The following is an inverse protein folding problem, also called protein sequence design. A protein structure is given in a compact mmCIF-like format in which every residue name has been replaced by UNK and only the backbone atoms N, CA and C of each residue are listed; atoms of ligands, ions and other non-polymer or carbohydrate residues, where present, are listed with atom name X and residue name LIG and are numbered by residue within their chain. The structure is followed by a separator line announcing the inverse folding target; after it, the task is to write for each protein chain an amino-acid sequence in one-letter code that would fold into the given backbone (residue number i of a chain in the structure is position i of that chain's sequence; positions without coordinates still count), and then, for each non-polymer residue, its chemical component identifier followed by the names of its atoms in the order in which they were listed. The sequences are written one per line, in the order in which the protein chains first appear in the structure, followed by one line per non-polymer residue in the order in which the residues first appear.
data_IF_962095224059
#
_entry.id   IF_962095224059
#
_cell.length_a   1.000
_cell.length_b   1.000
_cell.length_c   1.000
_cell.angle_alpha   90.00
_cell.angle_beta   90.00
_cell.angle_gamma   90.00
#
_symmetry.space_group_name_H-M   'P 1'
#
loop_
_entity.id
_entity.type
_entity.pdbx_description
1 polymer ?
#
# COMPACT_ATOMS: atom_id res chain seq x y z
N UNK A 1 21.66 127.24 16.94
CA UNK A 1 20.52 127.08 16.54
C UNK A 1 19.69 127.11 15.62
N UNK A 2 19.04 126.03 15.38
CA UNK A 2 17.19 126.15 14.57
C UNK A 2 17.42 124.80 14.81
N UNK A 3 15.96 124.74 15.48
CA UNK A 3 15.67 123.31 15.22
C UNK A 3 14.28 123.64 14.40
N UNK A 4 14.46 122.50 13.39
CA UNK A 4 13.92 122.37 12.18
C UNK A 4 12.69 120.93 12.68
N UNK A 5 11.35 121.27 13.02
CA UNK A 5 10.83 120.35 13.86
C UNK A 5 10.48 119.49 12.20
N UNK A 6 10.78 117.84 12.38
CA UNK A 6 10.03 117.12 11.65
C UNK A 6 8.63 117.26 10.89
N UNK A 7 7.76 117.21 9.82
CA UNK A 7 6.24 117.61 9.56
C UNK A 7 5.85 116.51 10.71
N UNK A 8 4.90 117.07 11.49
CA UNK A 8 4.35 116.40 12.12
C UNK A 8 3.17 115.40 11.08
N UNK A 9 3.00 113.97 11.46
CA UNK A 9 2.53 113.44 10.35
C UNK A 9 1.05 113.95 10.27
N UNK A 10 0.37 114.19 9.03
CA UNK A 10 -0.41 114.82 8.48
C UNK A 10 -1.84 114.25 9.32
N UNK A 11 -2.31 114.88 10.40
CA UNK A 11 -3.26 114.14 11.51
C UNK A 11 -4.50 112.97 9.96
N UNK A 12 -4.57 113.84 9.00
CA UNK A 12 -5.73 113.16 8.23
C UNK A 12 -5.24 111.42 7.57
N UNK A 13 -3.60 111.45 7.56
CA UNK A 13 -3.19 110.54 6.95
C UNK A 13 -3.11 109.22 8.12
N UNK A 14 -2.78 109.93 9.13
CA UNK A 14 -3.14 108.71 10.66
C UNK A 14 -4.68 108.78 10.76
N UNK A 15 -5.29 109.67 10.46
CA UNK A 15 -6.55 109.37 10.95
C UNK A 15 -7.38 108.19 10.10
N UNK A 16 -6.83 108.30 8.83
CA UNK A 16 -6.96 107.47 7.54
C UNK A 16 -6.48 105.54 7.59
N UNK A 17 -5.10 105.89 8.18
CA UNK A 17 -4.99 104.68 8.72
C UNK A 17 -5.59 103.74 10.22
N UNK A 18 -6.20 104.30 10.71
CA UNK A 18 -6.84 104.35 11.90
C UNK A 18 -8.15 103.74 11.81
N UNK A 19 -8.34 104.54 10.75
CA UNK A 19 -10.14 103.87 9.95
C UNK A 19 -10.00 102.49 9.36
N UNK A 20 -9.02 102.55 8.94
CA UNK A 20 -8.73 101.16 7.62
C UNK A 20 -8.80 100.01 8.63
N UNK A 21 -7.96 100.48 9.73
CA UNK A 21 -7.50 99.31 11.16
C UNK A 21 -8.46 98.94 12.10
N UNK A 22 -9.50 99.88 12.20
CA UNK A 22 -10.66 99.84 12.62
C UNK A 22 -11.69 98.71 11.97
N UNK A 23 -11.74 99.32 10.92
CA UNK A 23 -12.42 98.52 9.63
C UNK A 23 -12.12 96.72 9.27
N UNK A 24 -11.07 96.40 9.17
CA UNK A 24 -9.99 95.42 9.44
C UNK A 24 -10.40 94.68 10.54
N UNK A 25 -10.58 95.11 11.64
CA UNK A 25 -11.04 94.73 12.99
C UNK A 25 -12.83 94.56 13.35
N UNK A 26 -13.14 95.55 12.75
CA UNK A 26 -14.52 95.25 12.74
C UNK A 26 -14.82 93.95 11.50
N UNK A 27 -14.25 94.33 10.41
CA UNK A 27 -14.47 92.86 9.48
C UNK A 27 -13.73 91.37 10.42
N UNK A 28 -12.94 91.58 10.89
CA UNK A 28 -12.35 89.93 11.59
C UNK A 28 -13.68 89.93 12.71
N UNK A 29 -13.90 90.81 13.32
CA UNK A 29 -15.08 90.74 14.61
C UNK A 29 -16.42 89.91 13.87
N UNK A 30 -17.17 90.53 12.34
CA UNK A 30 -17.79 90.15 11.66
C UNK A 30 -17.83 88.40 10.92
N UNK A 31 -16.16 88.31 11.06
CA UNK A 31 -15.87 86.46 10.60
C UNK A 31 -16.04 86.13 11.73
N UNK A 32 -15.62 86.78 12.99
CA UNK A 32 -15.72 85.71 14.01
C UNK A 32 -17.36 85.51 14.44
N UNK A 33 -18.08 86.32 14.17
CA UNK A 33 -19.75 86.20 14.63
C UNK A 33 -20.42 85.45 13.42
N UNK A 34 -19.72 85.29 12.40
CA UNK A 34 -19.95 84.47 11.12
C UNK A 34 -19.58 82.49 11.60
N UNK A 35 -18.32 82.45 12.50
CA UNK A 35 -18.42 81.28 12.93
C UNK A 35 -19.10 80.86 13.54
N UNK A 36 -19.45 81.18 14.42
CA UNK A 36 -20.61 80.85 15.57
C UNK A 36 -21.82 80.93 15.21
N UNK A 37 -22.26 81.07 13.78
CA UNK A 37 -23.60 80.91 12.88
C UNK A 37 -23.60 79.39 13.70
N UNK A 38 -25.20 79.24 14.35
CA UNK A 38 -26.27 77.69 14.59
C UNK A 38 -25.29 76.67 13.35
N UNK A 39 -25.16 77.24 11.80
CA UNK A 39 -25.38 76.43 10.61
C UNK A 39 -24.14 76.01 10.50
N UNK A 40 -23.05 77.03 10.42
CA UNK A 40 -21.71 77.15 10.54
C UNK A 40 -21.01 75.91 11.16
N UNK A 41 -21.58 75.75 12.51
CA UNK A 41 -20.96 75.41 13.93
C UNK A 41 -21.67 73.55 13.77
N UNK A 42 -22.80 73.22 13.21
CA UNK A 42 -23.55 72.05 12.76
C UNK A 42 -22.73 71.25 11.70
N UNK A 43 -22.60 72.22 10.52
CA UNK A 43 -21.44 71.55 9.50
C UNK A 43 -20.31 71.84 10.28
N UNK A 44 -19.48 72.06 10.80
CA UNK A 44 -17.90 71.76 11.71
C UNK A 44 -18.29 70.43 12.36
N UNK A 45 -19.17 70.76 13.05
CA UNK A 45 -19.70 68.69 13.87
C UNK A 45 -20.07 67.80 12.74
N UNK A 46 -20.81 67.71 11.15
CA UNK A 46 -20.60 67.09 10.63
C UNK A 46 -19.15 66.58 9.85
N UNK A 47 -18.70 67.86 9.44
CA UNK A 47 -17.56 67.46 9.34
C UNK A 47 -16.43 66.58 10.42
N UNK A 48 -16.56 66.67 11.56
CA UNK A 48 -15.31 66.09 12.73
C UNK A 48 -16.35 64.21 12.39
N UNK A 49 -18.12 64.52 12.41
CA UNK A 49 -18.17 63.36 12.58
C UNK A 49 -17.88 61.87 11.35
N UNK A 50 -18.00 62.74 9.80
CA UNK A 50 -17.22 62.15 8.83
C UNK A 50 -15.99 61.59 8.41
N UNK A 51 -15.57 62.65 9.35
CA UNK A 51 -14.02 62.46 9.04
C UNK A 51 -13.56 61.20 10.29
N UNK A 52 -14.24 60.69 11.57
CA UNK A 52 -14.48 59.92 12.27
C UNK A 52 -14.92 58.49 11.79
N UNK A 53 -16.17 58.66 10.85
CA UNK A 53 -16.49 57.53 9.95
C UNK A 53 -15.53 56.67 9.35
N UNK A 54 -14.55 57.88 8.35
CA UNK A 54 -14.00 57.54 7.03
C UNK A 54 -12.68 56.50 8.34
N UNK A 55 -12.41 57.08 9.55
CA UNK A 55 -11.52 56.57 9.96
C UNK A 55 -12.02 55.13 10.18
N UNK A 56 -12.83 54.64 10.60
CA UNK A 56 -13.56 53.39 11.23
C UNK A 56 -13.67 52.69 10.17
N UNK A 57 -14.03 53.39 8.80
CA UNK A 57 -14.01 52.37 7.70
C UNK A 57 -12.68 51.81 7.23
N UNK A 58 -11.82 52.68 7.25
CA UNK A 58 -10.44 52.17 6.97
C UNK A 58 -9.93 51.34 7.85
N UNK A 59 -10.23 51.36 9.32
CA UNK A 59 -10.37 50.43 10.61
C UNK A 59 -10.72 48.84 10.00
N UNK A 60 -11.74 48.92 9.23
CA UNK A 60 -12.75 48.07 8.71
C UNK A 60 -12.01 47.36 7.57
N UNK A 61 -11.74 48.12 6.46
CA UNK A 61 -11.20 47.47 5.44
C UNK A 61 -9.87 47.00 5.77
N UNK A 62 -9.16 47.24 6.30
CA UNK A 62 -7.84 46.64 6.64
C UNK A 62 -8.26 45.66 7.51
N UNK A 63 -9.14 45.48 8.31
CA UNK A 63 -9.67 44.16 8.65
C UNK A 63 -10.60 42.97 8.05
N UNK A 64 -10.76 43.63 7.33
CA UNK A 64 -11.40 42.68 5.88
C UNK A 64 -10.03 41.90 5.61
N UNK A 65 -8.91 42.84 4.73
CA UNK A 65 -8.17 42.57 4.79
C UNK A 65 -7.58 41.33 4.65
N UNK A 66 -7.31 41.12 6.15
CA UNK A 66 -6.53 40.46 7.14
C UNK A 66 -7.45 39.49 7.41
N UNK A 67 -8.52 39.23 7.22
CA UNK A 67 -9.63 37.88 7.54
C UNK A 67 -9.56 37.35 6.06
N UNK A 68 -9.67 38.06 5.05
CA UNK A 68 -9.30 37.62 3.87
C UNK A 68 -7.98 36.59 3.76
N UNK A 69 -6.98 37.32 3.86
CA UNK A 69 -5.31 36.42 4.17
C UNK A 69 -5.59 35.31 4.77
N UNK A 70 -6.18 35.66 5.88
CA UNK A 70 -6.63 34.28 6.84
C UNK A 70 -7.42 33.32 6.59
N UNK A 71 -8.33 33.33 5.40
CA UNK A 71 -9.24 32.49 5.33
C UNK A 71 -8.77 31.85 3.39
N UNK A 72 -7.54 32.20 2.91
CA UNK A 72 -6.54 31.87 1.78
C UNK A 72 -5.55 30.59 2.80
N UNK A 73 -5.24 31.58 3.80
CA UNK A 73 -4.16 30.42 4.44
C UNK A 73 -4.54 29.36 4.86
N UNK A 74 -6.26 29.03 5.30
CA UNK A 74 -6.80 28.46 5.65
C UNK A 74 -7.47 27.47 4.46
N UNK A 75 -7.84 27.68 3.57
CA UNK A 75 -8.35 26.86 2.19
C UNK A 75 -6.57 26.10 1.45
N UNK A 76 -5.40 26.33 1.32
CA UNK A 76 -4.47 26.23 1.26
C UNK A 76 -3.82 25.10 2.32
N UNK A 77 -4.52 25.10 3.17
CA UNK A 77 -4.08 23.92 4.63
C UNK A 77 -5.25 23.27 4.20
N UNK A 78 -6.76 23.56 3.99
CA UNK A 78 -7.16 21.97 3.59
C UNK A 78 -7.04 21.71 2.61
N UNK A 79 -6.76 22.49 1.09
CA UNK A 79 -5.83 21.85 0.16
C UNK A 79 -5.03 20.59 0.49
N UNK A 80 -3.79 20.86 1.19
CA UNK A 80 -3.11 20.35 1.60
C UNK A 80 -3.11 18.50 2.29
N UNK A 81 -4.38 19.03 3.43
CA UNK A 81 -4.74 18.25 4.05
C UNK A 81 -5.71 16.75 3.27
N UNK A 82 -6.31 17.52 2.16
CA UNK A 82 -6.77 16.70 1.49
C UNK A 82 -6.45 15.35 0.15
N UNK A 83 -5.17 16.85 -0.05
CA UNK A 83 -4.03 15.60 -0.65
C UNK A 83 -3.20 14.37 -0.15
N UNK A 84 -3.55 14.59 1.36
CA UNK A 84 -2.67 13.84 2.44
C UNK A 84 -3.43 12.95 2.65
N UNK A 85 -4.90 13.09 3.25
CA UNK A 85 -5.90 12.13 3.17
C UNK A 85 -5.74 10.94 2.08
N UNK A 86 -5.87 11.52 0.29
CA UNK A 86 -5.61 10.80 -0.76
C UNK A 86 -4.51 9.83 -0.52
N UNK A 87 -3.60 10.60 -0.08
CA UNK A 87 -2.22 9.64 -0.15
C UNK A 87 -2.36 8.25 0.93
N UNK A 88 -2.84 8.56 1.83
CA UNK A 88 -3.19 7.77 3.15
C UNK A 88 -4.12 6.77 2.45
N UNK A 89 -5.19 7.11 2.06
CA UNK A 89 -6.01 6.28 1.35
C UNK A 89 -5.36 5.48 0.24
N UNK A 90 -4.58 5.57 -0.84
CA UNK A 90 -3.55 5.38 -1.48
C UNK A 90 -3.01 4.07 -1.33
N UNK A 91 -2.76 4.30 0.30
CA UNK A 91 -1.77 3.14 1.12
C UNK A 91 -1.73 2.31 1.60
N UNK A 92 -3.46 2.68 2.01
CA UNK A 92 -4.42 1.45 3.19
C UNK A 92 -4.69 1.05 1.57
N UNK A 93 -4.91 0.73 0.62
CA UNK A 93 -5.61 0.31 -0.32
C UNK A 93 -4.02 -0.48 -0.58
N UNK A 94 -3.27 -0.16 -0.76
CA UNK A 94 -1.91 -1.17 -0.99
C UNK A 94 -1.68 -2.09 0.32
N UNK A 95 -1.72 -1.58 1.69
CA UNK A 95 -1.55 -2.41 2.44
C UNK A 95 -2.84 -3.83 2.92
N UNK A 96 -3.93 -3.22 2.24
CA UNK A 96 -5.25 -4.01 1.89
C UNK A 96 -4.72 -5.26 1.08
N UNK A 97 -4.25 -4.88 -0.34
CA UNK A 97 -3.50 -5.81 -0.89
C UNK A 97 -2.86 -6.68 -0.99
N UNK A 98 -1.61 -5.92 0.19
CA UNK A 98 -0.37 -7.14 0.96
C UNK A 98 -1.28 -8.04 2.02
N UNK A 99 -2.17 -7.62 2.62
CA UNK A 99 -2.47 -8.44 3.66
C UNK A 99 -3.53 -9.31 2.88
N UNK A 100 -4.15 -9.48 1.79
CA UNK A 100 -4.90 -9.98 1.12
C UNK A 100 -3.95 -11.10 0.32
N UNK A 101 -3.09 -10.90 0.09
CA UNK A 101 -1.84 -11.68 -0.63
C UNK A 101 -1.01 -12.54 0.39
N UNK A 102 -1.03 -12.26 1.73
CA UNK A 102 -0.84 -12.93 2.87
C UNK A 102 -1.77 -13.60 3.36
N UNK A 103 -2.60 -13.51 3.44
CA UNK A 103 -3.86 -14.25 3.68
C UNK A 103 -4.30 -15.19 2.28
N UNK A 104 -4.09 -15.31 1.30
CA UNK A 104 -3.88 -16.19 0.38
C UNK A 104 -3.96 -17.83 1.22
N UNK A 105 -4.51 -18.08 2.03
CA UNK A 105 -4.44 -19.36 2.94
C UNK A 105 -4.69 -20.80 1.69
N UNK A 106 -4.69 -20.34 0.37
CA UNK A 106 -3.93 -21.30 -0.40
C UNK A 106 -2.30 -22.02 -0.65
N UNK A 107 -1.65 -21.00 -0.40
CA UNK A 107 -0.19 -21.37 -0.09
C UNK A 107 0.25 -21.94 0.78
N UNK A 108 -0.53 -21.90 1.95
CA UNK A 108 -0.51 -22.70 3.57
C UNK A 108 -1.17 -24.24 2.89
N UNK A 109 -2.25 -24.39 2.26
CA UNK A 109 -3.25 -25.10 2.39
C UNK A 109 -2.22 -26.02 1.14
N UNK A 110 -2.13 -25.62 0.01
CA UNK A 110 -1.10 -25.84 -1.25
C UNK A 110 -0.03 -26.48 -0.64
N UNK A 111 0.77 -26.25 0.23
CA UNK A 111 2.12 -26.37 0.95
C UNK A 111 1.49 -27.87 1.97
N UNK A 112 0.72 -28.02 2.43
CA UNK A 112 0.05 -28.55 3.80
C UNK A 112 0.22 -30.29 2.83
N UNK A 113 -0.79 -29.89 1.65
CA UNK A 113 -0.78 -30.82 0.87
C UNK A 113 0.10 -31.10 -0.15
N UNK A 114 0.41 -31.11 -0.54
CA UNK A 114 2.34 -30.81 -1.18
C UNK A 114 2.99 -31.68 -0.08
N UNK A 115 3.29 -31.39 1.24
CA UNK A 115 3.94 -32.01 2.32
C UNK A 115 3.38 -33.27 2.61
N UNK A 116 1.96 -33.49 2.74
CA UNK A 116 1.07 -34.93 3.10
C UNK A 116 1.60 -35.81 1.99
N UNK A 117 1.21 -35.67 0.80
CA UNK A 117 1.66 -36.38 -0.44
C UNK A 117 3.02 -36.65 -0.57
N UNK A 118 3.92 -35.92 -0.12
CA UNK A 118 5.42 -36.43 0.25
C UNK A 118 5.65 -37.91 0.75
N UNK A 119 4.96 -37.16 2.34
CA UNK A 119 4.70 -37.94 3.59
C UNK A 119 4.46 -39.58 3.07
N UNK A 120 2.89 -39.29 2.26
CA UNK A 120 2.70 -40.90 2.29
C UNK A 120 3.51 -41.36 0.72
N UNK A 121 4.14 -40.93 -0.10
CA UNK A 121 4.80 -41.14 -0.78
C UNK A 121 6.10 -41.98 -0.10
N UNK A 122 7.07 -41.11 1.16
CA UNK A 122 8.10 -42.02 1.71
C UNK A 122 7.29 -43.33 2.71
N UNK A 123 6.01 -43.41 2.99
CA UNK A 123 5.90 -44.44 3.97
C UNK A 123 5.73 -46.01 2.71
N UNK A 124 5.29 -45.51 1.83
CA UNK A 124 5.12 -46.44 0.98
C UNK A 124 6.76 -47.22 0.24
N UNK A 125 7.54 -46.03 0.04
CA UNK A 125 8.48 -46.00 -0.68
C UNK A 125 9.41 -47.08 0.59
N UNK A 126 8.81 -46.92 2.32
CA UNK A 126 9.59 -47.26 3.24
C UNK A 126 9.07 -48.91 2.91
N UNK A 127 7.72 -49.13 3.26
CA UNK A 127 7.39 -50.40 3.33
C UNK A 127 7.89 -51.30 1.89
N UNK A 128 8.06 -50.68 1.39
CA UNK A 128 8.35 -51.87 -0.08
C UNK A 128 9.85 -51.88 -0.12
N UNK A 129 10.77 -51.29 0.38
CA UNK A 129 11.92 -51.70 1.04
C UNK A 129 11.68 -52.41 2.13
N UNK A 130 11.31 -52.38 3.01
CA UNK A 130 10.90 -53.53 3.85
C UNK A 130 10.67 -54.87 3.29
N UNK A 131 9.87 -55.33 2.75
CA UNK A 131 9.17 -56.06 1.52
C UNK A 131 10.11 -56.60 0.79
N UNK A 132 10.92 -55.77 -0.02
CA UNK A 132 11.77 -56.18 -0.96
C UNK A 132 12.80 -57.21 -0.59
N UNK A 133 13.41 -56.35 1.49
CA UNK A 133 14.23 -57.08 1.88
C UNK A 133 13.77 -59.06 2.35
N UNK A 134 12.54 -58.82 2.60
CA UNK A 134 11.78 -59.92 3.12
C UNK A 134 11.56 -60.85 1.83
N UNK A 135 11.13 -60.35 0.90
CA UNK A 135 10.97 -61.16 -0.72
C UNK A 135 12.76 -61.45 -0.80
N UNK A 136 13.56 -60.68 -1.24
CA UNK A 136 15.16 -61.31 -1.20
C UNK A 136 15.49 -62.71 -0.88
N UNK A 137 14.85 -62.27 0.96
CA UNK A 137 15.19 -63.79 1.76
C UNK A 137 14.77 -64.63 1.09
N UNK A 138 13.45 -64.69 0.95
CA UNK A 138 12.48 -65.57 0.84
C UNK A 138 13.43 -66.79 -0.64
N UNK A 139 13.31 -65.66 -1.93
CA UNK A 139 14.16 -66.08 -3.23
C UNK A 139 15.47 -66.56 -2.85
N UNK A 140 16.50 -66.05 -2.04
CA UNK A 140 17.82 -66.24 -2.04
C UNK A 140 17.84 -67.43 -1.01
N UNK A 141 17.43 -67.72 -0.02
CA UNK A 141 17.14 -68.64 1.06
C UNK A 141 15.91 -70.50 0.12
N UNK A 142 15.46 -69.62 -1.14
CA UNK A 142 14.39 -70.85 -1.81
C UNK A 142 13.55 -71.46 -0.85
N UNK A 143 12.92 -70.56 -0.56
CA UNK A 143 12.19 -71.28 0.89
C UNK A 143 10.71 -71.13 -0.01
N UNK A 144 9.52 -71.96 0.49
CA UNK A 144 8.55 -72.70 -0.17
C UNK A 144 7.48 -71.72 0.24
N UNK A 145 7.69 -70.24 0.12
CA UNK A 145 7.12 -68.98 0.33
C UNK A 145 6.64 -68.39 -0.30
N UNK A 146 5.26 -67.86 -0.04
CA UNK A 146 5.15 -66.83 -1.36
C UNK A 146 5.60 -65.15 -0.68
N UNK A 147 5.84 -65.10 -2.13
CA UNK A 147 6.47 -63.32 -2.24
C UNK A 147 5.34 -62.41 -1.12
N UNK A 148 6.01 -61.60 -0.23
CA UNK A 148 5.11 -60.76 0.19
C UNK A 148 5.09 -59.59 -0.46
N UNK A 149 3.48 -59.25 -0.71
CA UNK A 149 3.11 -57.99 -1.97
C UNK A 149 4.11 -56.51 -1.49
N UNK A 150 4.22 -56.12 -2.75
CA UNK A 150 4.39 -54.28 -2.78
C UNK A 150 3.39 -53.97 -2.31
N UNK A 151 3.40 -52.35 -2.21
CA UNK A 151 2.08 -51.36 -2.13
C UNK A 151 2.63 -50.24 -3.35
N UNK A 152 1.21 -49.50 -3.26
CA UNK A 152 1.40 -48.59 -4.15
C UNK A 152 0.16 -47.66 -3.86
N UNK A 153 0.32 -45.81 -4.23
CA UNK A 153 -0.79 -45.12 -4.00
C UNK A 153 -1.58 -45.50 -4.87
N UNK A 154 -3.22 -44.89 -4.53
CA UNK A 154 -4.25 -44.79 -5.48
C UNK A 154 -4.43 -43.79 -6.28
N UNK A 155 -5.01 -43.06 -7.46
CA UNK A 155 -5.38 -41.64 -7.85
C UNK A 155 -5.56 -40.70 -6.47
N UNK A 156 -6.27 -41.43 -5.60
CA UNK A 156 -6.70 -40.72 -4.35
C UNK A 156 -5.88 -40.35 -3.32
N UNK A 157 -4.34 -40.92 -3.72
CA UNK A 157 -3.28 -40.94 -2.84
C UNK A 157 -3.27 -41.80 -1.28
N UNK A 158 -4.37 -42.87 -1.49
CA UNK A 158 -4.10 -43.84 -0.28
C UNK A 158 -3.27 -44.89 -1.30
N UNK A 159 -2.86 -45.38 0.40
CA UNK A 159 -2.49 -47.09 0.73
C UNK A 159 -2.83 -47.81 0.08
N UNK A 160 -2.45 -48.94 -0.86
CA UNK A 160 -2.83 -50.45 -1.54
C UNK A 160 -2.15 -51.27 -1.48
N UNK A 161 -2.52 -52.54 -1.35
CA UNK A 161 -1.49 -53.77 -1.74
C UNK A 161 -1.72 -53.51 -3.62
N UNK A 162 -0.70 -53.78 -4.22
CA UNK A 162 -0.69 -53.97 -5.42
C UNK A 162 -1.63 -54.51 -6.06
N UNK A 163 -2.67 -54.62 -6.63
CA UNK A 163 -3.66 -55.91 -7.14
C UNK A 163 -3.06 -57.42 -7.50
N UNK A 164 -3.54 -58.53 -7.44
CA UNK A 164 -2.73 -59.59 -8.03
C UNK A 164 -1.49 -59.62 -8.20
N UNK A 165 -0.28 -59.76 -7.28
CA UNK A 165 0.63 -59.67 -6.93
C UNK A 165 1.42 -61.21 -7.07
N UNK A 166 2.29 -61.41 -8.14
CA UNK A 166 2.91 -62.50 -8.30
C UNK A 166 3.13 -63.29 -7.24
N UNK A 167 2.84 -64.88 -6.25
CA UNK A 167 3.49 -65.32 -6.01
C UNK A 167 4.40 -65.66 -5.78
N UNK A 168 5.34 -66.02 -6.73
CA UNK A 168 6.95 -66.26 -7.16
C UNK A 168 7.24 -65.52 -7.73
N UNK A 169 8.72 -65.27 -7.88
CA UNK A 169 9.82 -64.80 -8.84
C UNK A 169 9.83 -65.17 -9.91
N UNK A 170 9.18 -66.75 -10.32
CA UNK A 170 9.41 -67.28 -11.62
C UNK A 170 8.39 -66.91 -12.51
N UNK A 171 6.68 -66.50 -11.77
CA UNK A 171 5.91 -66.47 -11.91
C UNK A 171 5.92 -64.79 -13.18
N UNK A 172 7.11 -63.91 -12.94
CA UNK A 172 7.08 -63.06 -13.70
C UNK A 172 7.83 -63.38 -14.99
N UNK A 173 8.47 -64.33 -14.97
CA UNK A 173 8.82 -64.88 -16.32
C UNK A 173 7.35 -65.70 -16.93
N UNK A 174 6.73 -65.82 -16.62
CA UNK A 174 5.46 -65.83 -17.82
C UNK A 174 4.37 -65.09 -18.13
N UNK A 175 4.67 -64.38 -17.03
CA UNK A 175 3.76 -62.76 -17.60
C UNK A 175 3.71 -62.17 -18.71
N UNK A 176 2.31 -62.04 -18.99
CA UNK A 176 2.58 -61.20 -20.31
C UNK A 176 2.95 -59.77 -20.11
N UNK A 177 2.89 -59.19 -21.28
CA UNK A 177 3.95 -57.64 -21.42
C UNK A 177 2.57 -56.61 -20.68
N UNK A 178 1.55 -56.91 -20.75
CA UNK A 178 0.13 -55.59 -20.12
C UNK A 178 0.70 -55.91 -18.46
N UNK A 179 0.66 -57.02 -17.96
CA UNK A 179 0.40 -56.99 -16.48
C UNK A 179 2.19 -56.83 -16.18
N UNK A 180 3.15 -56.91 -16.77
CA UNK A 180 4.77 -56.49 -16.49
C UNK A 180 4.13 -55.02 -16.22
N UNK A 181 3.96 -54.64 -17.18
CA UNK A 181 3.69 -52.96 -17.56
C UNK A 181 2.77 -52.16 -16.30
N UNK A 182 1.74 -53.04 -15.90
CA UNK A 182 0.94 -52.70 -14.83
C UNK A 182 1.77 -52.31 -13.51
N UNK A 183 2.39 -53.59 -13.50
CA UNK A 183 3.01 -54.18 -12.12
C UNK A 183 4.25 -52.74 -11.97
N UNK A 184 5.19 -52.13 -13.19
CA UNK A 184 5.82 -51.40 -13.09
C UNK A 184 5.33 -50.18 -12.79
N UNK A 185 4.15 -49.70 -13.36
CA UNK A 185 3.40 -48.37 -13.04
C UNK A 185 3.06 -48.33 -11.65
N UNK A 186 2.64 -49.37 -11.21
CA UNK A 186 2.46 -49.22 -9.30
C UNK A 186 3.65 -49.23 -8.76
N UNK A 187 5.03 -49.69 -9.34
CA UNK A 187 6.21 -49.73 -8.61
C UNK A 187 6.96 -47.91 -8.91
N UNK A 188 6.11 -47.39 -9.54
CA UNK A 188 7.23 -45.80 -10.24
C UNK A 188 8.07 -46.67 -11.32
N UNK A 189 8.42 -47.46 -11.58
CA UNK A 189 9.43 -48.08 -12.61
C UNK A 189 8.79 -47.73 -14.12
N UNK A 190 10.29 -47.47 -14.82
CA UNK A 190 10.19 -47.37 -16.62
C UNK A 190 9.33 -48.42 -17.17
N UNK A 191 8.59 -48.06 -17.93
CA UNK A 191 7.79 -49.98 -18.87
C UNK A 191 8.39 -49.45 -20.10
N UNK A 192 9.87 -49.04 -20.63
CA UNK A 192 10.63 -48.99 -22.19
C UNK A 192 11.04 -50.29 -22.08
N UNK A 193 12.02 -50.23 -23.35
CA UNK A 193 12.01 -51.48 -23.90
C UNK A 193 11.55 -53.16 -23.74
N UNK A 194 12.18 -53.95 -24.36
CA UNK A 194 11.67 -55.52 -24.82
C UNK A 194 10.97 -55.69 -23.42
N UNK A 195 10.26 -56.62 -23.90
CA UNK A 195 9.70 -57.92 -22.66
C UNK A 195 10.50 -58.55 -21.81
N UNK A 196 11.41 -59.02 -22.10
CA UNK A 196 12.58 -59.56 -21.61
C UNK A 196 12.69 -58.24 -20.38
N UNK A 197 13.44 -56.81 -20.91
CA UNK A 197 14.57 -56.29 -20.18
C UNK A 197 13.23 -56.08 -19.16
N UNK A 198 12.01 -55.62 -19.27
CA UNK A 198 10.79 -54.89 -18.30
C UNK A 198 10.72 -56.24 -17.25
N UNK A 199 10.66 -57.67 -17.34
CA UNK A 199 10.38 -58.55 -16.56
C UNK A 199 11.84 -58.71 -15.82
N UNK A 200 13.06 -58.30 -16.67
CA UNK A 200 14.42 -58.21 -15.54
C UNK A 200 13.95 -56.91 -14.95
N UNK A 201 13.90 -55.53 -14.85
CA UNK A 201 13.51 -54.59 -14.17
C UNK A 201 12.42 -55.01 -12.79
N UNK A 202 11.43 -55.65 -13.10
CA UNK A 202 10.22 -55.96 -12.38
C UNK A 202 10.92 -56.75 -11.08
N UNK A 203 12.00 -57.87 -12.12
CA UNK A 203 11.98 -59.06 -10.81
C UNK A 203 12.96 -58.09 -9.96
N UNK A 204 13.66 -57.34 -10.46
CA UNK A 204 14.47 -56.86 -9.38
C UNK A 204 14.29 -55.48 -8.42
N UNK A 205 12.74 -54.90 -9.19
CA UNK A 205 11.89 -53.88 -8.20
C UNK A 205 11.35 -54.56 -6.98
N UNK A 206 10.90 -56.44 -6.97
CA UNK A 206 10.80 -57.40 -6.22
C UNK A 206 11.34 -57.85 -5.15
N UNK A 207 12.53 -57.62 -5.32
CA UNK A 207 13.51 -57.78 -4.40
C UNK A 207 14.45 -59.07 -5.10
N UNK A 208 14.39 -59.28 -6.23
CA UNK A 208 14.82 -60.43 -6.86
C UNK A 208 16.24 -59.99 -7.44
N UNK A 209 17.18 -60.77 -7.21
CA UNK A 209 18.71 -60.37 -7.40
C UNK A 209 19.35 -61.13 -8.94
N UNK A 210 19.23 -60.55 -9.93
CA UNK A 210 19.16 -60.99 -11.06
C UNK A 210 20.65 -61.80 -11.17
N UNK A 211 20.87 -63.12 -10.84
CA UNK A 211 22.98 -63.11 -10.91
C UNK A 211 22.96 -62.74 -12.63
N UNK A 212 23.91 -61.95 -13.18
CA UNK A 212 24.51 -62.16 -14.53
C UNK A 212 25.48 -63.53 -14.57
N UNK A 213 24.73 -64.65 -14.96
CA UNK A 213 25.53 -65.47 -15.93
C UNK A 213 26.58 -64.86 -16.70
N UNK A 214 27.90 -64.69 -16.48
CA UNK A 214 28.82 -64.08 -17.07
C UNK A 214 29.10 -65.35 -17.61
N UNK A 215 28.58 -65.16 -19.49
CA UNK A 215 28.49 -66.04 -20.38
C UNK A 215 30.22 -65.60 -20.48
N UNK A 216 31.25 -66.94 -19.90
CA UNK A 216 32.34 -66.29 -20.06
C UNK A 216 32.46 -67.26 -21.67
N UNK A 217 33.35 -66.27 -22.27
CA UNK A 217 33.99 -66.41 -23.47
C UNK A 217 35.08 -67.49 -24.17
#
# INVERSE_FOLDING_TARGET
MDAALSPQPDSTVMAAGCEEAANITSMAAQIRNCQNLPTVQGDNEIVTLLRGIAERLDRIDNNIGQLNARVDSLEDCMDRLEDRMDRLGDRMDRLEDRVERLEDEDRVERLEDRVESGFRRVEVQLLNQQVRLENSHIIASSLDEDLTPLYSLTADAQLQVIPHFPSRIDDISQMDGGRVNELLRHLEQGTTGTLAQRRTRLKRAVGGFIRYTTSAA
#
